data_IF_457929303209
#
_entry.id   IF_457929303209
#
_cell.length_a   1.000
_cell.length_b   1.000
_cell.length_c   1.000
_cell.angle_alpha   90.00
_cell.angle_beta   90.00
_cell.angle_gamma   90.00
#
_symmetry.space_group_name_H-M   'P 1'
#
loop_
_entity.id
_entity.type
_entity.pdbx_description
1 polymer ?
#
# COMPACT_ATOMS: atom_id res chain seq x y z
N UNK A 1 -90.88 -9.16 10.97
CA UNK A 1 -89.76 -10.16 11.77
C UNK A 1 -88.84 -10.80 11.63
N UNK A 2 -87.28 -9.80 10.82
CA UNK A 2 -86.45 -10.57 10.19
C UNK A 2 -85.34 -11.15 11.05
N UNK A 3 -85.03 -10.22 12.69
CA UNK A 3 -84.28 -10.34 13.81
C UNK A 3 -84.65 -11.92 13.91
N UNK A 4 -85.33 -12.88 13.94
CA UNK A 4 -85.48 -14.53 14.66
C UNK A 4 -85.13 -15.32 13.50
N UNK A 5 -85.09 -14.74 12.13
CA UNK A 5 -84.87 -15.69 11.34
C UNK A 5 -84.00 -16.78 11.79
N UNK A 6 -82.95 -16.20 11.73
CA UNK A 6 -81.39 -17.12 12.24
C UNK A 6 -81.82 -18.12 13.19
N UNK A 7 -82.47 -17.67 14.55
CA UNK A 7 -82.44 -18.73 15.38
C UNK A 7 -83.73 -19.57 15.31
N UNK A 8 -84.74 -19.12 14.31
CA UNK A 8 -85.50 -19.86 13.90
C UNK A 8 -85.23 -21.00 13.03
N UNK A 9 -83.92 -20.87 12.08
CA UNK A 9 -83.62 -21.83 11.26
C UNK A 9 -82.41 -22.73 12.03
N UNK A 10 -82.04 -22.09 13.24
CA UNK A 10 -81.08 -23.06 14.22
C UNK A 10 -82.05 -23.85 14.95
N UNK A 11 -83.24 -23.11 15.07
CA UNK A 11 -84.00 -24.31 16.23
C UNK A 11 -85.06 -25.34 15.30
N UNK A 12 -85.41 -25.00 13.94
CA UNK A 12 -85.89 -26.05 13.44
C UNK A 12 -85.49 -26.69 11.64
N UNK A 13 -83.71 -25.93 11.43
CA UNK A 13 -82.91 -26.71 10.65
C UNK A 13 -83.59 -26.51 9.27
N UNK A 14 -84.51 -27.62 8.70
CA UNK A 14 -84.61 -27.91 7.08
C UNK A 14 -86.38 -28.08 7.82
N UNK A 15 -87.18 -27.62 8.72
CA UNK A 15 -88.58 -27.72 8.67
C UNK A 15 -88.79 -26.22 8.59
N UNK A 16 -90.05 -26.38 8.07
CA UNK A 16 -90.94 -25.01 7.64
C UNK A 16 -91.64 -24.31 8.74
N UNK A 17 -91.58 -23.68 9.45
CA UNK A 17 -92.31 -23.06 10.28
C UNK A 17 -94.33 -22.44 9.88
N UNK A 18 -94.78 -22.63 10.23
CA UNK A 18 -96.36 -22.31 9.15
C UNK A 18 -97.34 -21.71 10.18
N UNK A 19 -97.99 -20.98 10.16
CA UNK A 19 -98.93 -20.39 10.77
C UNK A 19 -100.42 -21.28 11.61
N UNK A 20 -100.54 -22.04 10.34
CA UNK A 20 -101.82 -22.68 10.56
C UNK A 20 -101.67 -24.07 10.44
N UNK A 21 -101.64 -25.16 11.03
CA UNK A 21 -102.05 -26.59 10.54
C UNK A 21 -101.96 -26.84 8.83
N UNK A 22 -103.05 -26.50 8.66
CA UNK A 22 -103.43 -26.86 7.31
C UNK A 22 -102.10 -26.09 6.11
N UNK A 23 -101.33 -25.30 6.47
CA UNK A 23 -100.37 -24.32 5.48
C UNK A 23 -99.22 -25.82 5.98
N UNK A 24 -98.96 -26.06 6.98
CA UNK A 24 -98.30 -26.88 7.14
C UNK A 24 -98.19 -28.04 6.43
N UNK A 25 -99.34 -28.76 6.22
CA UNK A 25 -100.50 -30.11 5.61
C UNK A 25 -99.92 -29.43 4.38
N UNK A 26 -100.10 -28.40 3.75
CA UNK A 26 -99.92 -28.52 2.20
C UNK A 26 -98.65 -28.89 1.71
N UNK A 27 -97.58 -27.69 2.52
CA UNK A 27 -96.13 -28.10 2.38
C UNK A 27 -95.54 -29.60 2.92
N UNK A 28 -96.46 -30.21 3.31
CA UNK A 28 -96.02 -31.55 3.30
C UNK A 28 -96.48 -32.36 2.49
N UNK A 29 -97.33 -32.32 1.37
CA UNK A 29 -97.69 -32.39 0.38
C UNK A 29 -97.01 -32.34 -0.85
N UNK A 30 -96.36 -31.07 -0.60
CA UNK A 30 -95.00 -30.87 -1.70
C UNK A 30 -93.84 -31.18 -1.60
N UNK A 31 -93.82 -32.09 -0.46
CA UNK A 31 -92.23 -32.07 -0.15
C UNK A 31 -91.76 -31.79 1.03
N UNK A 32 -92.28 -30.83 1.66
CA UNK A 32 -91.29 -30.46 2.61
C UNK A 32 -91.82 -31.00 4.14
N UNK A 33 -90.56 -30.95 5.08
CA UNK A 33 -90.79 -30.83 6.49
C UNK A 33 -91.47 -29.62 6.75
N UNK A 34 -92.75 -29.72 8.01
CA UNK A 34 -93.37 -28.35 7.94
C UNK A 34 -94.08 -28.16 9.85
N UNK A 35 -94.01 -27.56 10.37
CA UNK A 35 -94.92 -27.18 11.61
C UNK A 35 -95.40 -26.27 11.62
N UNK A 36 -96.59 -26.23 12.13
CA UNK A 36 -97.24 -25.35 12.60
C UNK A 36 -97.30 -24.48 14.21
N UNK A 37 -97.18 -22.97 14.41
CA UNK A 37 -97.77 -22.49 15.25
C UNK A 37 -97.89 -23.49 16.74
N UNK A 38 -98.37 -23.56 16.15
CA UNK A 38 -99.63 -24.77 17.06
C UNK A 38 -98.88 -25.90 17.59
N UNK A 39 -97.85 -26.34 17.15
CA UNK A 39 -96.91 -27.65 17.04
C UNK A 39 -97.60 -28.76 16.38
N UNK A 40 -98.24 -28.56 15.50
CA UNK A 40 -98.47 -29.74 14.35
C UNK A 40 -97.70 -30.05 13.63
N UNK A 41 -96.66 -30.84 13.74
CA UNK A 41 -95.58 -31.69 12.84
C UNK A 41 -96.17 -32.41 11.84
N UNK A 42 -95.17 -32.27 10.44
CA UNK A 42 -96.40 -32.59 9.33
C UNK A 42 -94.58 -33.69 8.47
N UNK A 43 -94.68 -34.50 8.55
CA UNK A 43 -93.26 -34.82 7.70
C UNK A 43 -93.54 -35.45 6.10
N UNK A 44 -92.57 -34.79 5.36
CA UNK A 44 -92.41 -34.80 4.01
C UNK A 44 -93.13 -36.27 2.99
N UNK A 45 -93.93 -35.47 2.20
CA UNK A 45 -94.83 -36.58 1.03
C UNK A 45 -95.91 -37.66 2.16
N UNK A 46 -96.06 -37.21 3.88
CA UNK A 46 -96.86 -38.06 4.46
C UNK A 46 -98.46 -37.15 4.54
N UNK A 47 -99.71 -37.87 4.48
CA UNK A 47 -101.17 -37.43 4.57
C UNK A 47 -101.15 -36.74 5.93
N UNK A 48 -100.62 -37.54 7.44
CA UNK A 48 -100.80 -37.64 8.70
C UNK A 48 -100.34 -36.58 9.91
N UNK A 49 -100.50 -35.73 10.47
CA UNK A 49 -100.04 -35.38 11.75
C UNK A 49 -99.19 -36.60 12.41
N UNK A 50 -98.35 -36.21 12.48
CA UNK A 50 -96.88 -37.38 13.04
C UNK A 50 -96.92 -36.45 14.32
N UNK A 51 -98.18 -36.71 15.82
CA UNK A 51 -97.70 -36.62 17.25
C UNK A 51 -96.48 -38.00 17.67
N UNK A 52 -94.95 -37.13 17.90
CA UNK A 52 -94.57 -37.83 19.06
C UNK A 52 -95.07 -37.85 20.01
N UNK A 53 -96.01 -39.80 19.73
CA UNK A 53 -96.51 -40.47 20.95
C UNK A 53 -95.27 -41.42 21.77
N UNK A 54 -94.38 -41.44 21.19
CA UNK A 54 -93.34 -42.05 22.34
C UNK A 54 -92.17 -41.15 23.13
N UNK A 55 -91.97 -40.13 23.02
CA UNK A 55 -90.92 -39.41 23.85
C UNK A 55 -91.67 -39.22 25.62
N UNK A 56 -91.14 -39.30 26.10
CA UNK A 56 -91.32 -39.38 27.87
C UNK A 56 -92.10 -38.28 28.22
N UNK A 57 -91.89 -37.16 27.53
CA UNK A 57 -93.29 -35.93 27.60
C UNK A 57 -94.00 -36.61 26.97
N UNK A 58 -94.16 -36.92 25.48
CA UNK A 58 -96.07 -36.81 24.89
C UNK A 58 -96.21 -38.12 26.40
N UNK A 59 -95.80 -39.57 27.06
CA UNK A 59 -96.11 -40.42 27.71
C UNK A 59 -96.72 -39.79 29.04
N UNK A 60 -95.88 -38.79 29.78
CA UNK A 60 -96.31 -37.52 30.47
C UNK A 60 -97.79 -36.97 30.82
N UNK A 61 -97.23 -36.13 29.38
CA UNK A 61 -98.98 -35.48 28.87
C UNK A 61 -100.05 -36.32 28.86
N UNK A 62 -99.87 -37.55 28.27
CA UNK A 62 -100.91 -38.55 28.14
C UNK A 62 -102.02 -38.82 29.41
N UNK A 63 -100.76 -39.76 30.14
CA UNK A 63 -100.99 -39.76 31.54
C UNK A 63 -101.95 -38.83 32.09
N UNK A 64 -101.28 -37.51 32.34
CA UNK A 64 -102.25 -36.02 33.19
C UNK A 64 -103.51 -36.19 32.27
N UNK A 65 -103.32 -35.52 31.01
CA UNK A 65 -104.67 -35.42 29.84
C UNK A 65 -105.50 -36.96 30.22
N UNK A 66 -105.30 -38.01 30.44
CA UNK A 66 -106.16 -39.31 30.26
C UNK A 66 -106.28 -39.47 32.05
N UNK A 67 -106.10 -38.87 33.41
CA UNK A 67 -105.87 -39.42 34.40
C UNK A 67 -107.01 -39.06 35.08
N UNK A 68 -108.42 -40.10 35.25
CA UNK A 68 -109.49 -39.66 36.04
C UNK A 68 -109.12 -39.32 37.59
N UNK A 69 -108.46 -39.27 38.15
CA UNK A 69 -108.22 -39.67 40.00
C UNK A 69 -106.58 -38.48 40.07
N UNK A 70 -106.91 -38.47 41.51
CA UNK A 70 -105.98 -37.53 42.10
C UNK A 70 -105.02 -38.01 41.87
N UNK A 71 -104.84 -39.12 42.74
CA UNK A 71 -103.62 -40.79 42.85
C UNK A 71 -102.94 -40.66 41.43
N UNK A 72 -103.94 -40.44 40.36
CA UNK A 72 -102.55 -40.44 39.20
C UNK A 72 -101.51 -39.36 38.82
N UNK A 73 -102.22 -38.14 39.14
CA UNK A 73 -101.76 -37.03 39.08
C UNK A 73 -100.48 -37.03 40.15
N UNK A 74 -100.82 -37.54 41.32
CA UNK A 74 -99.51 -37.11 42.53
C UNK A 74 -98.60 -38.41 42.15
N UNK A 75 -98.85 -39.53 40.94
CA UNK A 75 -97.68 -40.12 40.43
C UNK A 75 -96.99 -39.63 39.41
N UNK A 76 -97.56 -39.10 38.76
CA UNK A 76 -96.92 -38.27 37.86
C UNK A 76 -95.98 -37.10 38.25
N UNK A 77 -96.68 -36.12 39.21
CA UNK A 77 -95.92 -35.49 40.15
C UNK A 77 -94.71 -35.70 40.38
N UNK A 78 -94.64 -37.38 41.43
CA UNK A 78 -93.47 -37.61 41.72
C UNK A 78 -92.72 -37.85 40.61
N UNK A 79 -93.16 -38.55 39.61
CA UNK A 79 -92.23 -39.17 38.35
C UNK A 79 -91.50 -37.71 37.24
N UNK A 80 -92.42 -36.63 38.05
CA UNK A 80 -91.53 -35.40 37.16
C UNK A 80 -90.77 -34.82 38.02
N UNK A 81 -90.80 -35.02 39.24
CA UNK A 81 -89.77 -34.78 40.66
C UNK A 81 -88.59 -35.49 40.67
N UNK A 82 -88.95 -36.21 40.38
CA UNK A 82 -87.72 -37.57 39.97
C UNK A 82 -86.31 -37.86 38.77
N UNK A 83 -87.49 -36.86 37.48
CA UNK A 83 -86.82 -36.84 36.52
C UNK A 83 -85.97 -35.25 37.01
N UNK A 84 -86.87 -34.31 37.39
CA UNK A 84 -86.47 -33.02 37.42
C UNK A 84 -84.74 -33.15 38.41
N UNK A 85 -84.83 -33.98 39.63
CA UNK A 85 -83.75 -34.34 40.51
C UNK A 85 -82.30 -35.08 40.02
N UNK A 86 -82.55 -35.88 38.29
CA UNK A 86 -81.88 -36.30 38.12
C UNK A 86 -80.95 -35.67 37.00
N UNK A 87 -82.22 -34.69 36.38
CA UNK A 87 -81.71 -33.47 35.31
C UNK A 87 -80.16 -32.67 36.09
N UNK A 88 -81.46 -32.06 37.55
CA UNK A 88 -80.10 -31.32 38.48
C UNK A 88 -78.51 -31.87 38.39
N UNK A 89 -78.87 -33.29 39.49
CA UNK A 89 -77.35 -34.28 39.17
C UNK A 89 -76.58 -34.12 38.02
N UNK A 90 -77.08 -34.65 36.68
CA UNK A 90 -76.50 -34.32 35.75
C UNK A 90 -75.66 -32.98 35.28
N UNK A 91 -76.69 -32.31 35.67
CA UNK A 91 -76.22 -30.63 35.08
C UNK A 91 -75.49 -30.10 36.14
N UNK A 92 -75.14 -30.61 37.48
CA UNK A 92 -74.32 -30.18 38.22
C UNK A 92 -72.70 -31.10 37.86
N UNK A 93 -72.68 -32.29 37.57
CA UNK A 93 -72.01 -32.81 36.90
C UNK A 93 -71.72 -32.20 35.74
N UNK A 94 -71.85 -31.66 34.74
CA UNK A 94 -71.39 -31.03 33.46
C UNK A 94 -70.52 -29.62 33.85
N UNK A 95 -71.47 -29.10 34.72
CA UNK A 95 -70.77 -27.64 35.43
C UNK A 95 -69.14 -27.79 35.93
N UNK A 96 -68.95 -29.29 36.90
CA UNK A 96 -68.01 -29.48 37.75
C UNK A 96 -66.59 -29.90 36.28
N UNK A 97 -67.44 -30.72 35.23
CA UNK A 97 -66.55 -31.24 34.16
C UNK A 97 -65.94 -29.88 33.51
N UNK A 98 -67.07 -28.79 33.82
CA UNK A 98 -66.78 -27.35 32.31
C UNK A 98 -65.05 -26.30 33.37
N UNK A 99 -65.90 -27.22 34.44
CA UNK A 99 -64.83 -25.57 35.33
C UNK A 99 -63.33 -26.38 35.32
N UNK A 100 -63.43 -27.94 35.36
CA UNK A 100 -62.21 -28.51 35.36
C UNK A 100 -61.62 -28.61 33.57
N UNK A 101 -62.13 -28.75 32.35
CA UNK A 101 -61.54 -28.43 31.45
C UNK A 101 -61.02 -27.29 31.04
N UNK A 102 -61.91 -25.75 31.72
CA UNK A 102 -61.30 -24.32 31.94
C UNK A 102 -59.99 -24.79 32.47
N UNK A 103 -60.02 -25.19 33.46
CA UNK A 103 -58.31 -25.18 34.13
C UNK A 103 -57.55 -25.82 33.66
N UNK A 104 -57.75 -26.77 32.90
CA UNK A 104 -56.39 -27.75 31.45
C UNK A 104 -56.38 -26.86 30.90
N UNK A 105 -57.14 -25.73 30.48
CA UNK A 105 -57.39 -25.26 29.01
C UNK A 105 -56.50 -23.65 29.28
N UNK A 106 -56.32 -23.26 30.38
CA UNK A 106 -55.47 -22.08 30.84
C UNK A 106 -54.19 -22.70 31.35
N UNK A 107 -54.02 -23.88 31.68
CA UNK A 107 -52.90 -24.06 31.86
C UNK A 107 -52.05 -25.03 31.01
N UNK A 108 -52.31 -25.38 29.68
CA UNK A 108 -52.18 -25.43 28.23
C UNK A 108 -51.61 -24.74 27.43
N UNK A 109 -52.54 -22.94 28.07
CA UNK A 109 -52.34 -22.17 27.07
C UNK A 109 -51.49 -21.44 27.83
N UNK A 110 -50.81 -21.54 29.11
CA UNK A 110 -49.90 -21.12 29.95
C UNK A 110 -48.21 -21.84 29.82
N UNK A 111 -48.84 -22.89 29.19
CA UNK A 111 -47.37 -23.77 29.02
C UNK A 111 -46.77 -23.69 26.92
N UNK A 112 -48.31 -23.40 26.30
CA UNK A 112 -47.72 -23.18 24.98
C UNK A 112 -46.81 -21.84 24.97
N UNK A 113 -47.23 -20.56 25.47
CA UNK A 113 -47.21 -19.51 25.84
C UNK A 113 -45.61 -19.53 26.16
N UNK A 114 -45.16 -20.49 27.38
CA UNK A 114 -43.43 -20.83 27.68
C UNK A 114 -43.20 -21.08 26.49
N UNK A 115 -43.19 -22.41 25.98
CA UNK A 115 -42.56 -23.01 24.53
C UNK A 115 -42.79 -22.27 23.47
N UNK A 116 -43.92 -21.66 23.44
CA UNK A 116 -43.53 -20.36 22.37
C UNK A 116 -42.27 -19.46 22.20
N UNK A 117 -42.19 -19.01 23.34
CA UNK A 117 -41.20 -18.16 23.86
C UNK A 117 -39.33 -19.03 24.12
N UNK A 118 -39.78 -20.11 24.74
CA UNK A 118 -38.13 -20.96 24.56
C UNK A 118 -38.37 -21.21 23.06
N UNK A 119 -38.85 -21.74 22.10
CA UNK A 119 -38.41 -21.82 21.12
C UNK A 119 -37.91 -20.58 20.24
N UNK A 120 -38.54 -19.50 20.34
CA UNK A 120 -38.07 -18.32 20.08
C UNK A 120 -36.57 -17.71 20.49
N UNK A 121 -36.04 -17.97 21.56
CA UNK A 121 -34.96 -17.96 22.01
C UNK A 121 -33.48 -18.90 21.82
N UNK A 122 -34.17 -20.09 21.71
CA UNK A 122 -33.65 -20.83 20.72
C UNK A 122 -33.17 -21.08 19.08
N UNK A 123 -34.36 -20.23 18.85
CA UNK A 123 -33.77 -19.81 17.66
C UNK A 123 -33.16 -18.81 17.03
N UNK A 124 -33.35 -17.98 18.14
CA UNK A 124 -32.15 -16.89 17.85
C UNK A 124 -30.66 -17.18 18.09
N UNK A 125 -30.77 -18.10 19.62
CA UNK A 125 -29.26 -18.44 19.71
C UNK A 125 -28.43 -19.36 18.67
N UNK A 126 -29.65 -20.37 17.60
CA UNK A 126 -29.26 -21.45 16.68
C UNK A 126 -28.75 -19.96 15.76
N UNK A 127 -29.37 -18.97 15.39
CA UNK A 127 -28.66 -17.83 14.40
C UNK A 127 -27.66 -17.60 14.65
N UNK A 128 -27.38 -17.55 15.93
CA UNK A 128 -26.50 -16.61 16.31
C UNK A 128 -24.90 -17.82 16.20
N UNK A 129 -25.45 -18.85 16.66
CA UNK A 129 -23.79 -19.91 16.38
C UNK A 129 -23.47 -20.08 14.97
N UNK A 130 -24.73 -20.18 14.29
CA UNK A 130 -24.58 -21.10 12.95
C UNK A 130 -23.49 -19.72 12.06
N UNK A 131 -23.83 -18.03 12.44
CA UNK A 131 -23.13 -17.31 11.95
C UNK A 131 -21.48 -17.13 12.58
N UNK A 132 -21.43 -17.30 13.95
CA UNK A 132 -19.92 -18.23 14.42
C UNK A 132 -19.86 -19.06 13.56
N UNK A 133 -20.23 -19.77 12.85
CA UNK A 133 -19.45 -21.03 12.34
C UNK A 133 -19.41 -20.58 11.37
N UNK A 134 -19.78 -19.84 10.49
CA UNK A 134 -19.59 -19.48 9.17
C UNK A 134 -18.48 -18.75 8.72
N UNK A 135 -18.65 -17.74 9.97
CA UNK A 135 -16.69 -16.77 10.39
C UNK A 135 -15.70 -17.85 10.48
N UNK A 136 -16.13 -18.72 11.69
CA UNK A 136 -14.57 -19.67 11.93
C UNK A 136 -14.54 -20.17 10.99
N UNK A 137 -15.15 -20.82 10.16
CA UNK A 137 -15.09 -21.47 8.59
C UNK A 137 -14.61 -20.52 7.43
N UNK A 138 -14.50 -19.17 7.64
CA UNK A 138 -13.91 -18.49 6.88
C UNK A 138 -12.63 -17.88 7.04
N UNK A 139 -12.29 -17.93 8.45
CA UNK A 139 -11.35 -17.49 9.23
C UNK A 139 -10.05 -18.89 9.21
N UNK A 140 -10.99 -19.96 9.02
CA UNK A 140 -9.83 -21.62 8.82
C UNK A 140 -9.39 -21.07 7.45
N UNK A 141 -10.17 -21.11 6.71
CA UNK A 141 -9.89 -21.09 5.37
C UNK A 141 -8.66 -19.83 4.77
N UNK A 142 -8.86 -18.50 5.62
CA UNK A 142 -7.85 -17.42 5.44
C UNK A 142 -6.24 -18.08 5.96
N UNK A 143 -6.60 -18.58 7.04
CA UNK A 143 -5.36 -19.27 7.80
C UNK A 143 -4.52 -20.46 7.04
N UNK A 144 -5.52 -21.16 6.66
CA UNK A 144 -4.91 -22.15 5.14
C UNK A 144 -3.81 -21.63 3.99
N UNK A 145 -4.68 -20.96 3.28
CA UNK A 145 -3.83 -20.08 2.45
C UNK A 145 -2.38 -19.64 2.80
N UNK A 146 -2.53 -18.75 4.08
CA UNK A 146 -1.78 -17.97 4.89
C UNK A 146 -0.81 -19.43 5.16
N UNK A 147 -0.90 -20.07 5.54
CA UNK A 147 0.13 -21.48 5.63
C UNK A 147 0.90 -21.95 4.23
N UNK A 148 0.05 -21.68 3.22
CA UNK A 148 0.26 -22.51 1.94
C UNK A 148 1.16 -21.24 1.15
N UNK A 149 1.07 -20.30 1.49
CA UNK A 149 2.23 -19.22 1.39
C UNK A 149 3.55 -18.79 2.67
N UNK A 150 3.45 -19.31 3.22
CA UNK A 150 4.55 -19.61 4.12
C UNK A 150 5.81 -20.45 3.64
N UNK A 151 5.34 -21.53 3.56
CA UNK A 151 5.92 -22.79 2.76
C UNK A 151 7.14 -21.94 1.27
N UNK A 152 7.15 -21.60 0.08
CA UNK A 152 6.99 -20.95 -0.60
C UNK A 152 8.43 -19.73 -0.33
N UNK A 153 7.98 -19.13 0.94
CA UNK A 153 9.17 -18.26 1.62
C UNK A 153 10.28 -18.47 2.59
N UNK A 154 9.67 -20.34 3.27
CA UNK A 154 10.77 -20.99 3.86
C UNK A 154 11.85 -20.69 3.43
N UNK A 155 11.23 -21.51 1.99
CA UNK A 155 12.56 -22.00 1.11
C UNK A 155 13.20 -21.03 0.58
N UNK A 156 13.02 -19.71 0.15
CA UNK A 156 13.61 -18.49 -0.44
C UNK A 156 14.49 -18.13 0.72
N UNK A 157 14.48 -18.19 1.93
CA UNK A 157 14.91 -17.81 3.45
C UNK A 157 15.94 -18.74 3.03
N UNK A 158 15.39 -20.53 3.30
CA UNK A 158 16.94 -21.46 3.57
C UNK A 158 17.33 -21.07 2.57
N UNK A 159 17.21 -21.07 1.11
CA UNK A 159 18.37 -20.94 -0.13
C UNK A 159 18.92 -19.59 0.39
N UNK A 160 18.77 -18.67 0.57
CA UNK A 160 19.86 -17.18 0.85
C UNK A 160 20.67 -17.74 2.19
N UNK A 161 19.88 -18.28 3.14
CA UNK A 161 21.08 -18.71 4.10
C UNK A 161 22.19 -19.51 3.43
N UNK A 162 22.10 -20.46 2.73
CA UNK A 162 22.76 -21.23 2.03
C UNK A 162 23.69 -20.51 1.40
N UNK A 163 23.39 -20.11 0.26
CA UNK A 163 24.21 -18.57 -0.03
C UNK A 163 25.11 -17.87 0.39
N UNK A 164 24.69 -17.65 1.60
CA UNK A 164 25.55 -16.44 2.45
C UNK A 164 26.59 -17.42 3.31
N UNK A 165 26.07 -18.77 3.47
CA UNK A 165 27.30 -19.39 4.19
C UNK A 165 28.13 -20.10 3.10
N UNK A 166 27.44 -20.00 2.15
CA UNK A 166 28.45 -20.49 1.21
C UNK A 166 29.77 -19.17 0.71
N UNK A 167 29.29 -17.96 0.81
CA UNK A 167 29.57 -16.82 0.64
C UNK A 167 30.82 -16.65 1.63
N UNK A 168 30.02 -16.99 2.87
CA UNK A 168 31.03 -16.80 4.23
C UNK A 168 32.10 -17.67 4.08
N UNK A 169 32.26 -18.78 3.91
CA UNK A 169 32.98 -20.01 3.81
C UNK A 169 34.01 -19.71 2.81
N UNK A 170 33.43 -18.80 1.77
CA UNK A 170 34.62 -18.55 0.67
C UNK A 170 35.46 -17.15 1.14
N UNK A 171 35.17 -16.55 1.82
CA UNK A 171 35.71 -15.55 2.40
C UNK A 171 36.40 -15.51 3.74
N UNK A 172 36.41 -16.71 4.52
CA UNK A 172 36.92 -17.38 5.14
C UNK A 172 38.50 -18.26 4.63
N UNK A 173 38.06 -18.80 3.56
CA UNK A 173 39.29 -19.43 2.82
C UNK A 173 40.35 -18.27 2.38
N UNK A 174 39.38 -17.31 1.25
CA UNK A 174 40.48 -16.41 0.72
C UNK A 174 41.20 -15.56 1.91
N UNK A 175 40.12 -14.81 2.97
CA UNK A 175 41.29 -14.79 3.88
C UNK A 175 41.86 -15.21 5.13
N UNK A 176 42.60 -16.63 4.94
CA UNK A 176 42.91 -17.40 5.48
C UNK A 176 44.04 -16.56 6.18
N UNK A 177 44.74 -16.99 7.28
CA UNK A 177 45.78 -16.28 7.62
C UNK A 177 47.25 -16.42 6.34
N UNK A 178 47.53 -17.54 6.04
CA UNK A 178 48.44 -17.85 4.86
C UNK A 178 48.29 -17.02 3.76
N UNK A 179 47.13 -16.29 3.48
CA UNK A 179 47.17 -15.81 1.87
C UNK A 179 47.23 -14.08 2.97
N UNK A 180 46.84 -13.69 4.10
CA UNK A 180 46.83 -12.54 4.35
C UNK A 180 48.20 -12.27 4.87
N UNK A 181 49.21 -13.27 5.06
CA UNK A 181 50.87 -13.22 5.69
C UNK A 181 51.71 -13.23 4.25
N UNK A 182 51.30 -13.98 2.87
CA UNK A 182 51.54 -13.51 1.86
C UNK A 182 51.54 -12.06 1.45
N UNK A 183 50.10 -11.78 1.32
CA UNK A 183 49.85 -10.37 1.00
C UNK A 183 50.55 -9.21 1.31
N UNK A 184 50.86 -9.70 3.10
CA UNK A 184 51.70 -8.59 3.63
C UNK A 184 52.76 -8.66 3.31
N UNK A 185 53.82 -9.91 3.16
CA UNK A 185 54.97 -10.03 2.96
C UNK A 185 54.99 -8.97 1.67
N UNK A 186 54.15 -9.58 0.88
CA UNK A 186 54.37 -8.40 -0.84
C UNK A 186 54.29 -7.39 -0.69
N UNK A 187 53.20 -6.77 -0.03
CA UNK A 187 53.35 -5.58 0.38
C UNK A 187 54.48 -4.76 1.14
N UNK A 188 55.40 -5.24 2.05
CA UNK A 188 56.43 -5.44 2.70
C UNK A 188 57.76 -5.01 1.88
N UNK A 189 57.91 -5.87 0.54
CA UNK A 189 58.98 -6.05 -0.40
C UNK A 189 58.69 -5.11 -1.48
N UNK A 190 57.67 -4.77 -1.86
CA UNK A 190 57.29 -3.69 -2.55
C UNK A 190 57.43 -2.42 -1.62
N UNK A 191 57.14 -1.98 -0.38
CA UNK A 191 57.34 -0.97 0.66
C UNK A 191 58.48 -0.77 0.49
N UNK A 192 59.50 -1.47 1.12
CA UNK A 192 61.18 -1.52 0.97
C UNK A 192 61.91 -1.19 0.04
N UNK A 193 61.34 -1.62 -1.65
CA UNK A 193 61.74 -1.81 -2.77
C UNK A 193 61.57 0.07 -3.25
N UNK A 194 60.26 0.97 -2.70
CA UNK A 194 59.81 1.59 -2.86
C UNK A 194 60.82 3.46 -2.36
N UNK A 195 61.14 2.24 -1.25
CA UNK A 195 61.20 3.38 -0.28
C UNK A 195 63.36 3.56 -0.62
N UNK A 196 63.78 2.31 -1.07
CA UNK A 196 65.15 2.43 -1.86
C UNK A 196 65.39 3.12 -3.21
N UNK A 197 64.23 2.98 -3.99
CA UNK A 197 63.81 4.07 -5.24
C UNK A 197 63.69 5.36 -4.82
N UNK A 198 63.02 5.97 -3.86
CA UNK A 198 62.62 7.48 -3.04
C UNK A 198 64.00 7.64 -2.89
N UNK A 199 64.90 6.99 -2.18
CA UNK A 199 66.44 7.08 -1.83
C UNK A 199 67.14 7.54 -2.99
N UNK A 200 67.22 6.41 -3.87
CA UNK A 200 68.11 6.71 -5.09
C UNK A 200 67.37 7.87 -5.64
N UNK A 201 66.43 8.38 -5.85
CA UNK A 201 65.71 9.88 -6.14
C UNK A 201 66.41 10.52 -5.68
N UNK A 202 66.12 10.54 -4.24
CA UNK A 202 66.52 11.90 -3.49
C UNK A 202 67.88 12.10 -3.64
N UNK A 203 69.05 11.14 -3.92
CA UNK A 203 70.00 11.48 -4.33
C UNK A 203 70.82 11.80 -5.80
N UNK A 204 69.80 11.62 -6.88
CA UNK A 204 69.77 11.98 -8.23
C UNK A 204 69.42 13.37 -8.19
N UNK A 205 68.56 13.96 -7.92
CA UNK A 205 67.82 15.15 -7.47
C UNK A 205 69.08 15.85 -6.72
N UNK A 206 69.36 15.60 -5.91
CA UNK A 206 70.67 16.30 -5.48
C UNK A 206 71.79 16.46 -6.23
N UNK A 207 72.67 15.37 -6.77
CA UNK A 207 73.31 15.93 -8.03
C UNK A 207 73.47 16.75 -9.36
N UNK A 208 72.02 16.24 -9.33
CA UNK A 208 71.66 17.00 -10.17
C UNK A 208 71.54 18.86 -9.34
N UNK A 209 70.78 19.07 -9.07
CA UNK A 209 71.01 20.13 -8.66
C UNK A 209 72.25 20.97 -8.18
N UNK A 210 73.29 19.88 -7.97
CA UNK A 210 74.55 20.42 -7.86
C UNK A 210 75.52 20.75 -9.08
N UNK A 211 75.06 19.72 -10.06
CA UNK A 211 75.55 19.89 -11.45
C UNK A 211 74.70 20.84 -12.10
N UNK A 212 73.95 21.39 -12.36
CA UNK A 212 73.30 22.88 -12.38
C UNK A 212 73.70 23.54 -11.67
N UNK A 213 73.81 23.81 -10.49
CA UNK A 213 74.66 24.91 -10.12
C UNK A 213 76.18 25.23 -10.47
N UNK A 214 76.31 23.97 -10.39
CA UNK A 214 78.15 23.97 -11.10
C UNK A 214 78.25 24.65 -12.71
N UNK A 215 77.24 24.39 -13.10
CA UNK A 215 76.79 24.86 -14.64
C UNK A 215 76.90 25.94 -14.59
N UNK A 216 75.81 26.75 -14.04
CA UNK A 216 75.32 28.44 -13.60
C UNK A 216 76.66 29.11 -13.68
N UNK A 217 77.38 28.74 -12.34
CA UNK A 217 78.71 28.91 -12.62
C UNK A 217 79.55 29.66 -13.05
N UNK A 218 79.67 28.28 -14.12
CA UNK A 218 80.56 28.06 -15.33
C UNK A 218 80.00 29.43 -16.28
N UNK A 219 78.94 29.00 -16.60
CA UNK A 219 78.36 29.98 -17.20
C UNK A 219 78.48 31.57 -17.54
N UNK A 220 78.05 31.74 -16.17
CA UNK A 220 78.59 33.09 -15.72
C UNK A 220 79.66 33.53 -15.93
N UNK A 221 80.63 32.73 -15.32
CA UNK A 221 82.12 33.07 -15.56
C UNK A 221 82.49 33.55 -16.65
N UNK A 222 81.88 33.11 -17.81
CA UNK A 222 82.25 32.28 -19.38
C UNK A 222 81.41 34.00 -19.89
N UNK A 223 80.60 34.28 -19.06
CA UNK A 223 79.54 35.78 -19.52
C UNK A 223 80.54 36.62 -19.31
N UNK A 224 81.21 36.86 -18.02
CA UNK A 224 81.73 37.56 -17.73
C UNK A 224 83.10 37.66 -18.10
N UNK A 225 83.79 36.71 -18.63
CA UNK A 225 84.98 36.62 -19.52
C UNK A 225 84.67 36.99 -20.73
N UNK A 226 83.92 37.16 -21.59
CA UNK A 226 83.45 37.14 -22.86
C UNK A 226 83.05 38.77 -22.74
N UNK A 227 82.51 39.63 -22.21
CA UNK A 227 82.35 41.04 -21.59
C UNK A 227 83.73 41.63 -21.61
N UNK A 228 84.28 40.87 -20.71
CA UNK A 228 86.01 41.66 -20.59
C UNK A 228 86.46 41.70 -21.72
N UNK A 229 86.37 40.43 -23.08
CA UNK A 229 87.08 40.51 -24.45
C UNK A 229 86.53 41.05 -24.90
N UNK A 230 85.22 41.38 -25.07
CA UNK A 230 84.35 42.79 -26.25
C UNK A 230 85.16 44.31 -25.03
N UNK A 231 85.38 44.56 -24.12
CA UNK A 231 85.84 45.87 -23.43
C UNK A 231 86.98 45.91 -23.83
N UNK A 232 87.98 44.84 -23.93
CA UNK A 232 89.56 44.88 -24.31
C UNK A 232 89.17 45.47 -26.06
N UNK A 233 88.54 44.74 -26.56
CA UNK A 233 88.24 44.63 -27.90
C UNK A 233 87.73 46.13 -28.55
N UNK A 234 86.83 46.61 -27.62
CA UNK A 234 87.01 48.16 -27.80
C UNK A 234 87.80 49.33 -27.72
N UNK A 235 88.44 48.68 -26.71
CA UNK A 235 89.46 49.63 -26.00
C UNK A 235 90.70 49.76 -26.81
N UNK A 236 90.99 48.55 -27.59
CA UNK A 236 92.04 48.25 -28.37
C UNK A 236 91.73 49.06 -29.67
N UNK A 237 90.67 48.81 -30.37
CA UNK A 237 89.76 49.39 -31.79
C UNK A 237 89.76 51.04 -31.46
N UNK A 238 89.71 51.73 -30.20
CA UNK A 238 90.08 53.17 -30.05
C UNK A 238 91.46 53.37 -29.90
N UNK A 239 91.67 52.68 -29.03
CA UNK A 239 93.26 52.71 -29.85
C UNK A 239 94.08 52.87 -30.60
N UNK A 240 93.47 52.13 -31.55
CA UNK A 240 93.94 51.84 -32.66
C UNK A 240 93.85 53.06 -33.67
N UNK A 241 92.23 53.69 -33.46
CA UNK A 241 91.78 54.61 -34.47
C UNK A 241 92.79 56.22 -33.52
N UNK A 242 92.72 56.25 -32.60
CA UNK A 242 93.87 57.32 -32.22
C UNK A 242 94.90 57.52 -32.65
N UNK A 243 95.49 55.80 -32.74
CA UNK A 243 96.93 55.92 -33.62
C UNK A 243 97.01 56.12 -35.30
N UNK A 244 95.92 55.33 -35.92
CA UNK A 244 95.39 56.02 -37.47
C UNK A 244 94.99 57.37 -37.78
N UNK A 245 95.09 58.21 -36.54
CA UNK A 245 94.64 59.88 -36.27
C UNK A 245 96.16 60.33 -36.62
N UNK A 246 96.78 60.07 -35.42
CA UNK A 246 98.27 60.24 -35.02
C UNK A 246 98.97 60.21 -36.72
N UNK A 247 98.79 58.64 -36.97
CA UNK A 247 99.81 58.82 -37.97
C UNK A 247 99.22 59.70 -39.20
N UNK A 248 98.04 59.99 -39.45
CA UNK A 248 97.50 60.59 -40.46
C UNK A 248 98.13 62.04 -40.20
N UNK A 249 98.02 62.64 -39.09
CA UNK A 249 98.32 63.91 -39.18
C UNK A 249 100.07 63.96 -39.16
N UNK A 250 100.97 62.91 -38.60
CA UNK A 250 102.54 63.41 -38.95
C UNK A 250 102.35 62.72 -40.37
N UNK A 251 101.55 62.46 -41.25
CA UNK A 251 101.82 61.98 -42.63
C UNK A 251 101.62 63.71 -43.38
N UNK A 252 100.85 64.28 -42.50
CA UNK A 252 100.39 65.65 -43.13
C UNK A 252 101.63 66.61 -43.01
N UNK A 253 101.78 66.32 -41.56
CA UNK A 253 103.34 67.73 -41.09
C UNK A 253 104.27 67.06 -42.16
N UNK A 254 104.80 65.52 -42.53
CA UNK A 254 105.75 65.39 -43.04
C UNK A 254 105.59 66.16 -44.76
N UNK A 255 104.09 66.05 -45.01
CA UNK A 255 103.87 66.02 -46.39
C UNK A 255 104.36 67.99 -46.56
N UNK A 256 103.76 68.68 -45.79
CA UNK A 256 104.24 69.67 -45.67
C UNK A 256 105.68 70.35 -45.36
N UNK A 257 106.09 69.69 -44.56
CA UNK A 257 107.72 70.00 -44.70
C UNK A 257 108.56 69.39 -45.97
N UNK A 258 108.42 68.46 -46.34
CA UNK A 258 109.18 68.16 -47.62
C UNK A 258 108.42 68.87 -49.08
N UNK A 259 107.42 69.68 -48.52
CA UNK A 259 107.05 70.88 -49.64
C UNK A 259 107.94 71.94 -49.06
N UNK A 260 107.83 71.67 -48.27
CA UNK A 260 108.82 73.05 -47.61
C UNK A 260 110.37 73.25 -47.98
N UNK A 261 110.94 71.77 -47.91
CA UNK A 261 112.38 71.32 -48.32
C UNK A 261 112.55 71.50 -49.81
N UNK A 262 110.91 71.28 -50.86
CA UNK A 262 111.59 71.40 -52.08
C UNK A 262 111.64 72.67 -52.19
N UNK A 263 110.81 73.80 -51.61
CA UNK A 263 110.95 74.83 -51.65
C UNK A 263 112.29 75.89 -51.62
N UNK A 264 113.06 74.74 -50.51
CA UNK A 264 113.99 75.17 -50.12
C UNK A 264 115.50 74.88 -51.04
N UNK A 265 115.00 74.14 -51.52
CA UNK A 265 116.15 73.41 -53.04
C UNK A 265 115.80 74.44 -54.21
N UNK A 266 114.56 74.59 -54.15
CA UNK A 266 114.17 75.34 -55.73
C UNK A 266 115.31 76.97 -55.34
N UNK A 267 115.16 77.29 -53.92
CA UNK A 267 115.85 78.27 -53.76
C UNK A 267 117.44 78.17 -53.60
N UNK A 268 117.70 77.03 -53.64
CA UNK A 268 119.52 76.81 -53.71
C UNK A 268 119.62 76.73 -54.78
N UNK A 269 118.62 76.29 -56.18
CA UNK A 269 119.03 75.88 -57.00
C UNK A 269 118.77 77.32 -58.32
N UNK A 270 117.76 78.57 -57.38
CA UNK A 270 118.60 79.76 -57.91
C UNK A 270 119.44 80.56 -57.13
N UNK A 271 120.00 80.10 -56.29
CA UNK A 271 121.44 80.80 -55.56
C UNK A 271 122.48 80.18 -56.28
N UNK A 272 122.26 78.69 -56.57
CA UNK A 272 123.95 78.23 -57.67
C UNK A 272 123.24 79.32 -59.01
N UNK A 273 122.60 79.38 -59.71
CA UNK A 273 122.25 79.97 -60.93
C UNK A 273 122.69 81.31 -60.64
N UNK A 274 123.01 82.42 -59.86
CA UNK A 274 123.21 83.52 -59.46
C UNK A 274 124.72 83.40 -59.53
N UNK A 275 124.76 82.51 -59.07
CA UNK A 275 126.67 81.76 -58.82
C UNK A 275 127.73 81.35 -60.02
N UNK A 276 126.75 81.26 -60.79
CA UNK A 276 127.27 81.26 -62.03
C UNK A 276 127.64 81.88 -63.23
N UNK A 277 127.06 83.05 -62.78
CA UNK A 277 127.35 84.17 -63.53
C UNK A 277 128.82 84.97 -63.19
N UNK A 278 129.33 84.89 -61.85
CA UNK A 278 130.53 85.41 -61.30
C UNK A 278 131.71 85.02 -62.10
N UNK A 279 131.78 84.05 -62.61
CA UNK A 279 132.34 83.26 -63.56
C UNK A 279 133.09 83.85 -65.18
N UNK A 280 131.93 84.79 -65.40
CA UNK A 280 132.40 85.59 -66.30
C UNK A 280 132.57 87.33 -66.49
N UNK A 281 132.80 87.99 -65.30
CA UNK A 281 133.35 88.99 -64.84
C UNK A 281 134.72 89.17 -64.71
N UNK A 282 135.60 88.01 -63.98
CA UNK A 282 136.49 88.22 -63.98
C UNK A 282 137.92 88.09 -64.74
N UNK A 283 137.50 87.83 -66.15
CA UNK A 283 138.26 87.93 -67.35
C UNK A 283 139.16 89.35 -67.66
N UNK A 284 138.61 89.94 -67.01
CA UNK A 284 138.91 91.47 -67.35
C UNK A 284 139.45 92.39 -66.57
N UNK A 285 140.28 91.74 -65.45
CA UNK A 285 141.73 92.22 -64.64
C UNK A 285 142.53 90.73 -65.06
N UNK A 286 143.26 90.98 -66.23
CA UNK A 286 144.81 90.56 -66.59
C UNK A 286 145.14 92.24 -67.28
N UNK A 287 145.96 93.12 -66.10
CA UNK A 287 147.11 93.56 -66.09
C UNK A 287 147.81 94.60 -65.27
#
# INVERSE_FOLDING_TARGET
DREYLPIARFLFGNIILTQTGNDAHQLSKAGYKAVSINGEFFESKTNAVTIDINSKISKLTKIISQSSTVEGLLQTITLLNNHVQKKKSNLKKIEENQRNLMKQLQVSETERGNASHSHSTLKSQIKSRTNMLDKLSQRISELRIQEKHLHPRIIQISSSVESLEQRISLVRKNFSGDQQTSIANELSFLNNKKSSLNFERSQLEKKLSETQASISVVEDRKKLRRKALLDEQTSITEEKTELDSTITKFKTEKDASEKELEKLRDKEQELIATSGTSVSQLTEFDE
#
